data_IF_816696326957
#
_entry.id   IF_816696326957
#
_cell.length_a   1.000
_cell.length_b   1.000
_cell.length_c   1.000
_cell.angle_alpha   90.00
_cell.angle_beta   90.00
_cell.angle_gamma   90.00
#
_symmetry.space_group_name_H-M   'P 1'
#
loop_
_entity.id
_entity.type
_entity.pdbx_description
1 polymer ?
#
# COMPACT_ATOMS: atom_id res chain seq x y z
N UNK A 1 -3.40 12.81 6.16
CA UNK A 1 -3.13 11.43 6.64
C UNK A 1 -2.11 11.28 6.05
N UNK A 2 -1.70 10.77 4.77
CA UNK A 2 -0.80 10.68 4.09
C UNK A 2 0.37 11.60 4.63
N UNK A 3 0.38 12.76 4.33
CA UNK A 3 1.74 14.37 4.97
C UNK A 3 1.94 14.19 6.48
N UNK A 4 1.16 13.19 7.17
CA UNK A 4 1.36 13.63 8.76
C UNK A 4 2.03 12.25 8.76
N UNK A 5 1.42 10.80 8.59
CA UNK A 5 2.19 9.84 8.09
C UNK A 5 4.04 10.12 7.58
N UNK A 6 3.90 10.39 6.76
CA UNK A 6 5.56 10.85 6.15
C UNK A 6 6.24 12.10 7.11
N UNK A 7 5.67 12.79 7.82
CA UNK A 7 6.16 13.76 9.15
C UNK A 7 6.56 13.19 9.95
N UNK A 8 6.53 11.79 10.24
CA UNK A 8 6.15 11.14 11.64
C UNK A 8 7.14 9.64 11.47
N UNK A 9 6.79 9.12 10.06
CA UNK A 9 7.85 7.75 10.34
C UNK A 9 9.29 7.74 9.63
N UNK A 10 9.51 7.22 10.10
CA UNK A 10 11.51 7.46 9.65
C UNK A 10 11.51 5.82 8.57
N UNK A 11 11.72 6.62 7.29
CA UNK A 11 11.86 6.00 6.02
C UNK A 11 12.98 5.16 6.15
N UNK A 12 14.19 5.45 6.87
CA UNK A 12 15.48 4.19 7.21
C UNK A 12 15.20 3.26 8.66
N UNK A 13 13.72 2.91 9.10
CA UNK A 13 13.93 1.93 9.70
C UNK A 13 12.73 1.01 8.57
N UNK A 14 13.23 -0.12 8.54
CA UNK A 14 11.50 -1.26 7.38
C UNK A 14 10.52 -1.12 7.94
N UNK A 15 10.46 -0.87 8.92
CA UNK A 15 8.71 -1.01 9.37
C UNK A 15 8.26 0.23 9.33
N UNK A 16 8.75 1.66 9.13
CA UNK A 16 8.23 2.39 9.08
C UNK A 16 7.78 2.84 7.59
N UNK A 17 9.27 2.36 7.25
CA UNK A 17 9.03 2.36 5.46
C UNK A 17 8.14 1.38 4.51
N UNK A 18 7.98 0.35 5.17
CA UNK A 18 6.76 -0.62 4.98
C UNK A 18 5.39 0.19 5.27
N UNK A 19 5.03 0.64 5.87
CA UNK A 19 3.96 1.30 6.75
C UNK A 19 3.80 2.70 5.35
N UNK A 20 4.43 3.18 5.36
CA UNK A 20 4.49 4.07 4.35
C UNK A 20 4.40 3.55 2.98
N UNK A 21 4.93 2.67 2.25
CA UNK A 21 5.13 2.34 1.11
C UNK A 21 2.85 1.77 1.35
N UNK A 22 2.77 0.37 1.91
CA UNK A 22 1.66 0.43 1.76
C UNK A 22 0.27 1.26 2.14
N UNK A 23 1.10 2.46 2.71
CA UNK A 23 -0.26 3.80 2.91
C UNK A 23 -0.49 4.18 2.10
N UNK A 24 1.22 4.88 0.74
CA UNK A 24 0.94 5.56 -0.04
C UNK A 24 -0.24 4.56 -1.45
N UNK A 25 0.39 3.13 -1.40
CA UNK A 25 -0.30 2.44 -2.44
C UNK A 25 -2.18 2.12 -2.51
N UNK A 26 -2.18 1.85 -0.83
CA UNK A 26 -3.63 1.99 -0.55
C UNK A 26 -4.66 3.28 -0.64
N UNK A 27 -4.09 4.20 -0.63
CA UNK A 27 -4.86 5.96 -0.44
C UNK A 27 -5.04 5.90 -1.98
N UNK A 28 -3.44 6.17 -2.92
CA UNK A 28 -3.60 6.07 -4.13
C UNK A 28 -4.25 4.91 -5.44
N UNK A 29 -4.23 4.13 -4.40
CA UNK A 29 -4.84 2.61 -5.93
C UNK A 29 -5.93 2.34 -5.00
N UNK A 30 -6.71 3.10 -3.80
CA UNK A 30 -7.75 2.73 -3.57
C UNK A 30 -8.17 1.37 -2.74
N UNK A 31 -7.11 0.75 -2.50
CA UNK A 31 -7.44 -0.71 -2.08
C UNK A 31 -7.94 -0.65 -0.97
N UNK A 32 -8.08 -2.00 -0.55
CA UNK A 32 -8.58 -2.03 0.96
C UNK A 32 -7.58 -2.26 1.92
N UNK A 33 -7.60 -2.08 3.18
CA UNK A 33 -6.35 -2.34 4.10
C UNK A 33 -5.67 -3.88 3.91
N UNK A 34 -7.12 -4.59 3.97
CA UNK A 34 -6.81 -6.00 4.33
C UNK A 34 -6.17 -6.62 2.46
N UNK A 35 -5.73 -5.90 1.23
CA UNK A 35 -5.60 -6.17 0.23
C UNK A 35 -3.35 -5.97 0.11
N UNK A 36 -3.43 -4.92 1.33
CA UNK A 36 -2.22 -4.54 1.41
C UNK A 36 -1.36 -5.38 3.02
N UNK A 37 -2.23 -5.83 3.27
CA UNK A 37 -1.58 -6.25 4.51
C UNK A 37 -2.39 -8.15 4.89
N UNK A 38 -1.24 -8.72 5.63
CA UNK A 38 -2.01 -9.84 6.32
C UNK A 38 -3.03 -10.11 7.49
N UNK A 39 -3.94 -10.91 8.03
CA UNK A 39 -3.96 -11.13 9.61
C UNK A 39 -3.02 -11.32 10.33
N UNK A 40 -2.06 -12.43 10.08
CA UNK A 40 -1.12 -12.66 11.18
C UNK A 40 0.18 -13.00 10.19
N UNK A 41 1.41 -13.62 10.51
CA UNK A 41 2.16 -13.69 9.94
C UNK A 41 2.23 -15.13 8.63
N UNK A 42 1.53 -16.02 9.84
CA UNK A 42 1.59 -17.34 8.90
C UNK A 42 0.05 -17.33 8.13
N UNK A 43 -0.31 -16.14 8.24
CA UNK A 43 -1.53 -16.53 7.15
C UNK A 43 -1.10 -16.00 5.87
N UNK A 44 0.33 -15.18 5.42
CA UNK A 44 0.67 -15.04 4.28
C UNK A 44 0.91 -16.27 3.00
N UNK A 45 0.18 -15.51 1.87
CA UNK A 45 0.03 -17.42 1.17
C UNK A 45 0.35 -16.39 0.05
N UNK A 46 1.67 -16.64 -1.25
CA UNK A 46 1.82 -15.82 -2.23
C UNK A 46 0.86 -16.36 -3.40
N UNK A 47 -0.38 -16.76 -3.03
CA UNK A 47 -1.84 -16.92 -4.79
C UNK A 47 -3.03 -16.20 -3.65
N UNK A 48 -3.18 -15.53 -2.46
CA UNK A 48 -4.05 -14.81 -2.02
C UNK A 48 -3.04 -12.97 -1.81
N UNK A 49 -1.89 -12.73 -1.54
CA UNK A 49 -1.35 -11.85 -1.45
C UNK A 49 -0.42 -11.49 -2.37
N UNK A 50 -0.04 -10.30 -2.27
CA UNK A 50 0.88 -9.08 -3.00
C UNK A 50 2.45 -9.71 -2.79
N UNK A 51 2.93 -10.44 -3.53
CA UNK A 51 4.71 -10.81 -3.94
C UNK A 51 4.97 -9.49 -4.19
N UNK A 52 6.76 -9.69 -3.97
CA UNK A 52 7.75 -8.84 -5.16
C UNK A 52 7.36 -9.00 -6.73
N UNK A 53 7.02 -9.91 -7.04
CA UNK A 53 7.00 -10.19 -8.22
C UNK A 53 5.28 -9.42 -8.74
N UNK A 54 4.43 -9.42 -8.10
CA UNK A 54 3.32 -8.71 -7.97
C UNK A 54 3.34 -7.52 -8.71
N UNK A 55 4.93 -6.45 -8.70
CA UNK A 55 4.74 -5.31 -9.06
C UNK A 55 5.65 -5.39 -10.57
N UNK A 56 5.00 -4.04 -11.14
CA UNK A 56 4.86 -3.80 -12.30
C UNK A 56 5.49 -2.14 -12.18
N UNK A 57 7.00 -1.26 -12.63
CA UNK A 57 7.22 -0.18 -13.02
C UNK A 57 6.79 -0.11 -14.81
N UNK A 58 6.48 0.98 -15.08
CA UNK A 58 6.08 1.42 -16.48
C UNK A 58 6.32 2.87 -16.75
N UNK A 59 6.18 2.97 -18.18
CA UNK A 59 5.89 4.68 -18.38
C UNK A 59 4.97 4.65 -19.26
N UNK A 60 3.69 5.69 -19.48
CA UNK A 60 2.74 6.36 -20.44
C UNK A 60 2.97 6.47 -21.61
N UNK A 61 2.42 6.69 -22.54
CA UNK A 61 2.76 7.17 -23.75
C UNK A 61 3.40 8.73 -23.66
N UNK A 62 3.26 9.05 -22.40
CA UNK A 62 3.69 10.56 -22.98
C UNK A 62 4.75 10.46 -21.53
N UNK A 63 5.37 9.83 -21.23
CA UNK A 63 6.38 9.14 -20.18
C UNK A 63 6.22 9.91 -18.60
N UNK A 64 5.18 9.34 -18.04
CA UNK A 64 4.58 9.28 -16.53
C UNK A 64 4.49 8.61 -16.42
N UNK A 65 5.65 8.30 -15.46
CA UNK A 65 5.67 7.08 -14.39
C UNK A 65 4.46 6.22 -13.62
N UNK A 66 4.30 5.13 -13.71
CA UNK A 66 3.30 4.57 -13.02
C UNK A 66 3.85 3.05 -12.45
N UNK A 67 3.19 2.49 -11.38
CA UNK A 67 3.27 0.86 -11.07
C UNK A 67 2.40 0.58 -10.98
N UNK A 68 2.28 -0.61 -11.14
CA UNK A 68 0.49 -1.58 -11.41
C UNK A 68 0.93 -2.79 -10.44
N UNK A 69 0.25 -3.16 -9.55
CA UNK A 69 0.47 -3.92 -8.51
C UNK A 69 -0.77 -5.08 -9.19
N UNK A 70 -0.28 -6.32 -9.10
CA UNK A 70 -1.21 -7.51 -9.75
C UNK A 70 -1.87 -8.11 -8.33
N UNK A 71 -3.21 -7.58 -8.13
CA UNK A 71 -3.43 -8.49 -6.89
C UNK A 71 -4.32 -9.66 -7.00
N UNK A 72 -3.23 -10.58 -6.59
CA UNK A 72 -4.20 -12.44 -6.58
C UNK A 72 -5.27 -12.62 -6.57
N UNK A 73 -6.16 -12.08 -5.89
CA UNK A 73 -7.31 -12.37 -5.03
C UNK A 73 -8.28 -11.28 -4.81
N UNK A 74 -8.60 -10.65 -6.22
CA UNK A 74 -9.61 -9.47 -5.32
C UNK A 74 -11.06 -10.56 -5.33
N UNK A 75 -12.13 -9.75 -4.57
CA UNK A 75 -12.92 -10.41 -3.78
C UNK A 75 -14.04 -10.61 -5.13
N UNK A 76 -13.89 -9.80 -5.95
CA UNK A 76 -15.18 -9.35 -6.90
C UNK A 76 -14.38 -9.90 -8.43
N UNK A 77 -13.30 -10.70 -8.47
CA UNK A 77 -12.47 -11.13 -9.62
C UNK A 77 -13.13 -12.69 -9.85
N UNK A 78 -13.70 -13.08 -11.19
CA UNK A 78 -13.84 -14.27 -11.61
C UNK A 78 -12.59 -15.20 -11.27
N UNK A 79 -13.18 -16.60 -10.82
CA UNK A 79 -11.65 -17.16 -11.03
C UNK A 79 -10.83 -17.22 -11.65
N UNK A 80 -9.87 -16.72 -11.53
CA UNK A 80 -8.57 -16.55 -12.61
C UNK A 80 -8.51 -15.01 -13.15
N UNK A 81 -9.04 -14.02 -12.84
CA UNK A 81 -8.80 -13.09 -13.01
C UNK A 81 -8.05 -12.24 -12.16
N UNK A 82 -6.48 -11.77 -12.60
CA UNK A 82 -5.90 -10.89 -11.41
C UNK A 82 -6.26 -9.30 -11.38
N UNK A 83 -6.70 -8.55 -10.45
CA UNK A 83 -7.28 -7.23 -10.55
C UNK A 83 -5.73 -6.39 -10.38
N UNK A 84 -5.80 -5.63 -11.33
CA UNK A 84 -4.71 -4.56 -11.70
C UNK A 84 -4.81 -3.22 -10.82
N UNK A 85 -4.24 -2.85 -9.99
CA UNK A 85 -4.35 -1.76 -9.23
C UNK A 85 -3.13 -0.64 -9.87
N UNK A 86 -3.35 0.50 -10.75
CA UNK A 86 -2.27 1.32 -11.21
C UNK A 86 -2.15 2.46 -10.29
N UNK A 87 -0.73 2.90 -9.60
CA UNK A 87 -0.60 4.20 -8.95
C UNK A 87 0.47 4.57 -9.66
N UNK A 88 -0.24 5.57 -9.92
CA UNK A 88 0.86 6.88 -10.46
C UNK A 88 1.88 7.64 -9.85
N UNK A 89 2.47 8.57 -10.11
CA UNK A 89 3.69 9.53 -9.14
C UNK A 89 2.81 10.46 -8.60
N UNK A 90 3.14 10.77 -7.27
CA UNK A 90 2.51 12.04 -6.55
C UNK A 90 3.36 12.65 -6.11
N UNK A 91 4.21 13.47 -6.18
CA UNK A 91 4.98 14.71 -5.63
C UNK A 91 5.17 14.29 -3.97
N UNK A 92 5.05 14.76 -3.27
CA UNK A 92 4.98 14.66 -1.47
C UNK A 92 4.56 13.23 -1.35
N UNK A 93 4.02 12.31 -1.60
CA UNK A 93 3.26 11.15 -0.97
C UNK A 93 3.84 9.77 -2.42
N UNK A 94 4.00 10.17 -3.11
CA UNK A 94 4.59 9.40 -4.02
C UNK A 94 5.04 7.85 -3.93
N UNK A 95 3.66 6.87 -4.45
CA UNK A 95 3.69 5.23 -4.00
C UNK A 95 4.89 4.84 -4.81
N UNK A 96 5.72 5.42 -6.00
CA UNK A 96 6.33 4.75 -6.73
C UNK A 96 8.11 5.01 -5.53
N UNK A 97 7.84 6.16 -5.69
CA UNK A 97 9.50 6.65 -4.40
C UNK A 97 9.08 5.26 -2.99
N UNK A 98 7.67 5.22 -2.70
CA UNK A 98 7.46 4.11 -1.51
C UNK A 98 7.91 2.87 -1.81
N UNK A 99 7.73 2.59 -2.35
CA UNK A 99 8.01 1.04 -2.98
C UNK A 99 9.47 1.35 -3.41
N UNK A 100 10.35 2.11 -4.32
CA UNK A 100 11.19 2.33 -4.17
C UNK A 100 12.36 1.75 -3.08
N UNK A 101 11.90 2.90 -2.24
CA UNK A 101 12.56 3.17 -1.05
C UNK A 101 12.34 1.74 -0.53
N UNK A 102 11.61 0.98 0.11
CA UNK A 102 10.90 -0.20 0.50
C UNK A 102 11.91 -1.33 -0.04
N UNK A 103 11.93 -1.33 -1.35
CA UNK A 103 12.94 -2.30 -1.97
C UNK A 103 14.63 -1.94 -1.55
N UNK A 104 14.95 -0.81 -1.29
CA UNK A 104 16.31 -1.05 -0.50
C UNK A 104 16.19 -0.99 0.52
N UNK A 105 15.51 -0.72 1.78
CA UNK A 105 15.50 -1.12 2.40
C UNK A 105 15.00 -2.47 3.30
N UNK A 106 14.63 -2.96 2.27
CA UNK A 106 14.04 -4.80 2.77
C UNK A 106 13.91 -5.08 1.24
N UNK A 107 15.56 -5.54 1.01
CA UNK A 107 15.43 -6.57 -0.10
C UNK A 107 15.40 -7.95 -0.12
N UNK A 108 14.21 -8.29 -0.98
CA UNK A 108 13.54 -9.66 -0.49
C UNK A 108 13.36 -10.64 -2.54
N UNK A 109 13.09 -11.49 -1.84
CA UNK A 109 13.31 -12.54 -3.25
C UNK A 109 11.66 -11.94 -3.96
N UNK A 110 11.70 -13.07 -5.74
CA UNK A 110 10.24 -12.30 -5.96
C UNK A 110 9.45 -12.99 -5.36
N UNK A 111 8.85 -14.01 -4.91
CA UNK A 111 7.80 -15.00 -4.32
C UNK A 111 7.81 -14.27 -2.76
N UNK A 112 8.52 -13.54 -1.95
CA UNK A 112 8.66 -13.01 -1.17
C UNK A 112 7.36 -11.80 -0.70
N UNK A 113 6.43 -11.25 0.66
CA UNK A 113 5.54 -10.38 0.43
C UNK A 113 6.11 -9.17 0.06
N UNK A 114 5.24 -8.41 -0.63
CA UNK A 114 5.62 -7.50 -1.52
C UNK A 114 5.94 -6.58 0.06
N UNK A 115 4.43 -6.28 0.75
CA UNK A 115 4.65 -5.31 1.81
C UNK A 115 4.83 -5.89 3.12
N UNK A 116 6.76 -6.19 3.27
CA UNK A 116 7.06 -6.67 4.44
C UNK A 116 8.20 -5.86 4.93
N UNK A 117 8.79 -6.40 5.78
CA UNK A 117 9.99 -5.38 7.00
C UNK A 117 10.53 -6.47 7.84
N UNK A 118 11.56 -6.28 7.86
CA UNK A 118 13.06 -7.08 8.43
C UNK A 118 13.28 -6.94 9.72
N UNK A 119 12.34 -7.99 10.56
CA UNK A 119 12.76 -8.42 12.47
C UNK A 119 13.93 -8.43 12.60
N UNK A 120 14.09 -8.29 13.75
CA UNK A 120 15.32 -8.01 14.36
C UNK A 120 16.35 -9.85 14.08
N UNK A 121 16.32 -10.42 14.23
CA UNK A 121 16.94 -11.69 13.32
C UNK A 121 17.30 -11.36 11.94
N UNK A 122 16.65 -10.65 11.35
CA UNK A 122 16.45 -10.60 10.01
C UNK A 122 15.86 -11.41 9.12
N UNK A 123 14.76 -11.70 9.82
CA UNK A 123 13.63 -12.67 9.08
C UNK A 123 12.82 -11.66 8.16
N UNK A 124 12.56 -11.90 7.25
CA UNK A 124 11.27 -11.10 6.11
C UNK A 124 9.74 -11.49 6.89
N UNK A 125 9.50 -10.34 7.47
CA UNK A 125 7.92 -10.27 7.85
C UNK A 125 6.78 -10.19 7.03
N UNK A 126 5.70 -10.54 6.60
CA UNK A 126 4.66 -9.89 6.06
C UNK A 126 3.97 -8.69 7.24
N UNK A 127 3.29 -7.93 6.60
CA UNK A 127 3.04 -6.57 7.45
C UNK A 127 1.59 -7.06 7.62
N UNK A 128 1.28 -7.25 9.13
CA UNK A 128 0.34 -7.53 9.83
C UNK A 128 -0.73 -6.36 10.09
N UNK A 129 -2.11 -6.18 9.70
CA UNK A 129 -3.17 -5.31 9.17
C UNK A 129 -3.06 -4.59 11.16
N UNK A 130 -3.09 -5.41 12.16
CA UNK A 130 -3.22 -4.78 13.27
C UNK A 130 -2.19 -4.13 13.66
N UNK A 131 -0.91 -4.84 13.70
CA UNK A 131 0.32 -3.90 13.74
C UNK A 131 0.25 -2.29 13.31
N UNK A 132 0.24 -2.87 12.09
CA UNK A 132 0.16 -1.64 10.98
C UNK A 132 -0.64 -0.58 11.51
N UNK A 133 -2.26 -1.25 11.89
CA UNK A 133 -3.18 -0.49 12.11
C UNK A 133 -2.90 0.65 13.75
N UNK A 134 -2.39 -0.26 14.47
CA UNK A 134 -1.85 0.59 15.43
C UNK A 134 -0.99 1.26 15.67
N UNK A 135 -0.15 1.07 14.73
CA UNK A 135 0.97 1.93 14.79
C UNK A 135 0.25 3.23 14.12
N UNK A 136 -0.69 3.30 12.83
CA UNK A 136 -1.07 4.69 12.50
C UNK A 136 -1.80 5.12 13.34
N UNK A 137 -2.45 4.29 14.01
CA UNK A 137 -3.44 5.12 14.82
C UNK A 137 -2.74 5.26 15.84
N UNK A 138 -1.87 5.09 16.54
CA UNK A 138 -1.08 5.80 17.71
C UNK A 138 -0.12 6.74 17.31
N UNK A 139 0.21 7.38 15.61
CA UNK A 139 0.66 8.47 15.36
C UNK A 139 -0.57 9.11 15.31
N UNK A 140 -1.54 9.15 14.38
CA UNK A 140 -2.68 10.09 14.42
C UNK A 140 -3.41 10.40 15.51
N UNK A 141 -3.36 9.62 16.57
CA UNK A 141 -3.69 10.44 18.35
C UNK A 141 -3.03 11.06 18.32
N UNK A 142 -1.59 11.28 18.30
CA UNK A 142 -0.59 12.31 18.98
C UNK A 142 -0.88 13.34 17.68
N UNK A 143 -1.02 13.44 16.73
CA UNK A 143 -1.39 14.46 16.26
C UNK A 143 -2.85 15.14 16.42
N UNK A 144 -3.70 14.67 16.99
CA UNK A 144 -4.90 14.85 17.52
C UNK A 144 -6.19 14.79 16.95
N UNK A 145 -5.94 13.55 15.62
CA UNK A 145 -6.89 12.84 15.04
C UNK A 145 -7.87 12.04 15.18
N UNK A 146 -7.64 11.43 16.35
CA UNK A 146 -7.78 9.93 16.77
C UNK A 146 -7.84 8.43 16.24
N UNK A 147 -8.76 7.38 16.30
CA UNK A 147 -7.84 6.27 16.02
C UNK A 147 -8.67 5.26 14.96
N UNK A 148 -9.58 5.74 14.15
CA UNK A 148 -10.17 5.19 13.11
C UNK A 148 -9.72 4.73 11.55
N UNK A 149 -8.69 4.38 11.48
CA UNK A 149 -7.87 4.72 9.98
C UNK A 149 -7.61 3.85 8.83
N UNK A 150 -8.32 2.48 9.52
CA UNK A 150 -8.40 1.19 8.80
C UNK A 150 -9.43 1.25 7.49
N UNK A 151 -10.35 2.15 7.15
CA UNK A 151 -10.85 2.65 6.47
C UNK A 151 -10.99 4.05 5.13
N UNK A 152 -9.81 4.13 6.14
CA UNK A 152 -9.69 6.01 5.74
C UNK A 152 -8.68 6.06 4.37
N UNK A 153 -7.60 5.11 4.28
CA UNK A 153 -6.98 5.01 2.82
C UNK A 153 -8.21 5.13 1.55
N UNK A 154 -8.92 3.74 1.76
CA UNK A 154 -9.95 3.83 0.58
C UNK A 154 -11.05 4.79 0.20
N UNK A 155 -11.67 4.94 1.39
CA UNK A 155 -12.46 6.39 1.70
C UNK A 155 -11.71 7.79 1.20
N UNK A 156 -11.05 8.05 2.20
CA UNK A 156 -10.20 9.06 1.43
C UNK A 156 -9.40 9.19 0.33
N UNK A 157 -8.99 8.02 -0.31
CA UNK A 157 -8.51 7.77 -1.83
C UNK A 157 -9.71 8.39 -2.99
N UNK A 158 -10.71 7.34 -2.23
CA UNK A 158 -12.25 7.76 -3.36
C UNK A 158 -12.43 9.55 -3.49
N UNK A 159 -12.66 10.12 -1.97
CA UNK A 159 -13.01 11.14 -1.97
C UNK A 159 -11.70 12.31 -2.18
N UNK A 160 -10.78 11.93 -2.26
CA UNK A 160 -9.72 12.71 -3.15
C UNK A 160 -9.82 13.28 -5.10
N UNK A 161 -10.41 11.65 -4.93
CA UNK A 161 -10.26 11.56 -6.87
C UNK A 161 -11.91 12.10 -7.08
N UNK A 162 -12.57 12.30 -6.68
CA UNK A 162 -13.92 13.01 -6.45
C UNK A 162 -14.52 14.56 -6.02
N UNK A 163 -12.64 14.96 -5.38
CA UNK A 163 -12.63 16.68 -5.14
C UNK A 163 -11.91 16.91 -6.20
N UNK A 164 -11.46 16.37 -7.61
CA UNK A 164 -10.54 16.39 -8.51
C UNK A 164 -11.75 16.39 -9.47
N UNK A 165 -13.09 16.20 -9.62
CA UNK A 165 -14.12 16.04 -10.46
C UNK A 165 -13.94 14.77 -11.30
N UNK A 166 -13.23 13.48 -10.91
CA UNK A 166 -13.35 12.49 -11.33
C UNK A 166 -14.89 12.04 -11.43
N UNK A 167 -14.93 11.32 -12.58
CA UNK A 167 -16.29 10.82 -12.61
C UNK A 167 -16.80 9.64 -11.29
N UNK A 168 -17.50 9.88 -10.66
CA UNK A 168 -17.63 8.66 -9.70
C UNK A 168 -17.95 7.39 -10.36
N UNK A 169 -18.15 6.96 -11.56
CA UNK A 169 -18.24 5.71 -12.17
C UNK A 169 -17.07 4.80 -12.31
N UNK A 170 -15.71 5.58 -12.43
CA UNK A 170 -14.42 5.67 -12.87
C UNK A 170 -13.99 5.13 -11.39
N UNK A 171 -14.44 6.12 -10.51
CA UNK A 171 -13.82 5.69 -8.99
C UNK A 171 -14.26 4.76 -8.53
N UNK A 172 -15.61 4.66 -8.88
CA UNK A 172 -16.18 2.68 -8.11
C UNK A 172 -15.46 1.99 -9.17
N UNK A 173 -15.04 1.65 -10.02
CA UNK A 173 -14.53 0.64 -10.72
C UNK A 173 -13.49 0.30 -10.42
N UNK A 174 -12.46 1.76 -10.14
CA UNK A 174 -11.14 1.54 -9.61
C UNK A 174 -11.10 1.22 -8.22
N UNK A 175 -12.22 0.96 -7.37
CA UNK A 175 -12.31 0.77 -5.93
C UNK A 175 -12.72 0.00 -5.22
#
# INVERSE_FOLDING_TARGET
MLRVLKATLDLSDPFDACIWALACCAFWGMMRFSEVTVKSRSDFDGTKHLKQSDVTFGADNTGNLFTTLHLPLAKTAEAGEVQKVHVTEHKDTCPLDALLNLARMVPAGPNDPLFSWRDKKGEIRPMVCKAALEHINSIMTAWGWGTSFGHSFRIGGASHYMSLGKDPEIIRIAG
#
